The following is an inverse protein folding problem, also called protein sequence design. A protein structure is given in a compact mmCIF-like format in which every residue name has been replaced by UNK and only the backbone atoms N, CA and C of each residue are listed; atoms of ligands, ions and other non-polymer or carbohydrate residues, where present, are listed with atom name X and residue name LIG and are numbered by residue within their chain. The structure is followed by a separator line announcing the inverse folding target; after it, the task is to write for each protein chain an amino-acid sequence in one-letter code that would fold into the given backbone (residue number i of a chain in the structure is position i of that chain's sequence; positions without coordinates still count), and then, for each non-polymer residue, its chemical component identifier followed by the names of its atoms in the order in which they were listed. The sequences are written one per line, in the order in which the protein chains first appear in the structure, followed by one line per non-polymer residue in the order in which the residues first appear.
data_IF_137134556708
#
_entry.id   IF_137134556708
#
_cell.length_a   1.000
_cell.length_b   1.000
_cell.length_c   1.000
_cell.angle_alpha   90.00
_cell.angle_beta   90.00
_cell.angle_gamma   90.00
#
_symmetry.space_group_name_H-M   'P 1'
#
loop_
_entity.id
_entity.type
_entity.pdbx_description
1 polymer ?
#
# COMPACT_ATOMS: atom_id res chain seq x y z
N UNK A 1 3.66 7.69 17.99
CA UNK A 1 2.78 7.82 19.50
C UNK A 1 2.11 8.99 19.06
N UNK A 2 2.34 9.64 18.43
CA UNK A 2 1.23 11.65 18.68
C UNK A 2 0.32 11.32 17.61
N UNK A 3 -0.66 10.99 18.37
CA UNK A 3 -2.14 10.63 17.85
C UNK A 3 -2.48 12.01 17.75
N UNK A 4 -2.59 12.77 16.37
CA UNK A 4 -3.10 13.71 16.10
C UNK A 4 -4.04 14.37 16.24
N UNK A 5 -5.06 14.95 16.94
CA UNK A 5 -6.56 14.95 17.03
C UNK A 5 -6.96 16.37 15.95
N UNK A 6 -7.88 15.92 15.06
CA UNK A 6 -8.07 17.43 14.08
C UNK A 6 -8.53 18.15 14.96
N UNK A 7 -7.98 19.60 15.07
CA UNK A 7 -8.49 20.70 15.61
C UNK A 7 -9.99 21.14 15.12
N UNK A 8 -10.58 20.66 13.63
CA UNK A 8 -11.61 21.47 13.46
C UNK A 8 -11.79 20.51 11.80
N UNK A 9 -13.01 20.71 11.86
CA UNK A 9 -13.06 19.35 10.49
C UNK A 9 -14.13 18.49 10.86
N UNK A 10 -15.34 17.73 10.24
CA UNK A 10 -15.80 16.59 10.05
C UNK A 10 -15.16 15.54 8.90
N UNK A 11 -15.87 14.06 9.45
CA UNK A 11 -15.33 12.97 9.21
C UNK A 11 -16.47 12.39 8.92
N UNK A 12 -17.09 11.79 7.55
CA UNK A 12 -17.95 11.16 6.71
C UNK A 12 -17.54 10.16 6.71
N UNK A 13 -18.14 8.83 7.33
CA UNK A 13 -18.29 7.33 6.94
C UNK A 13 -19.54 6.82 6.65
N UNK A 14 -19.85 6.06 5.11
CA UNK A 14 -21.39 6.39 4.67
C UNK A 14 -22.42 7.13 4.91
N UNK A 15 -22.11 8.79 4.65
CA UNK A 15 -22.83 9.72 4.89
C UNK A 15 -23.39 9.74 6.82
N UNK A 16 -22.42 9.49 7.68
CA UNK A 16 -22.52 9.69 8.87
C UNK A 16 -21.71 9.91 9.21
N UNK A 17 -21.78 11.19 9.97
CA UNK A 17 -20.30 11.93 10.82
C UNK A 17 -20.08 10.81 11.62
N UNK A 18 -18.72 10.74 12.10
CA UNK A 18 -17.88 9.89 12.69
C UNK A 18 -16.41 10.68 13.37
N UNK A 19 -16.13 10.22 14.81
CA UNK A 19 -15.42 10.56 15.45
C UNK A 19 -14.21 9.57 15.35
N UNK A 20 -12.88 9.16 15.10
CA UNK A 20 -12.13 8.35 15.07
C UNK A 20 -11.21 9.11 16.21
N UNK A 21 -11.11 8.23 17.37
CA UNK A 21 -10.16 8.35 18.62
C UNK A 21 -8.86 7.70 19.21
N UNK A 22 -9.19 6.60 18.53
CA UNK A 22 -8.35 5.46 18.29
C UNK A 22 -8.52 4.59 17.66
N UNK A 23 -7.34 3.74 17.12
CA UNK A 23 -7.42 2.61 15.98
C UNK A 23 -8.60 1.56 16.18
N UNK A 24 -8.98 1.73 17.29
CA UNK A 24 -10.49 0.62 17.50
C UNK A 24 -11.37 1.82 16.83
N UNK A 25 -11.39 2.70 17.10
CA UNK A 25 -12.78 3.07 16.82
C UNK A 25 -12.98 3.35 14.78
N UNK A 26 -11.34 3.01 14.11
CA UNK A 26 -11.52 2.58 12.78
C UNK A 26 -11.08 1.42 12.19
N UNK A 27 -11.51 0.43 13.16
CA UNK A 27 -11.29 -0.82 13.35
C UNK A 27 -13.48 -1.09 13.49
N UNK A 28 -14.39 -0.26 14.19
CA UNK A 28 -15.63 -0.40 14.49
C UNK A 28 -16.31 0.13 13.12
N UNK A 29 -15.44 0.65 12.43
CA UNK A 29 -15.91 1.57 11.19
C UNK A 29 -15.68 0.78 9.62
N UNK A 30 -14.62 -0.05 9.99
CA UNK A 30 -14.21 -1.08 9.15
C UNK A 30 -13.25 -0.22 8.13
N UNK A 31 -12.59 -0.04 9.03
CA UNK A 31 -11.12 0.89 8.33
C UNK A 31 -9.94 0.61 8.41
N UNK A 32 -8.97 0.08 7.85
CA UNK A 32 -7.93 -0.64 8.10
C UNK A 32 -7.02 -0.02 7.47
N UNK A 33 -5.36 -0.12 8.09
CA UNK A 33 -4.46 0.35 7.71
C UNK A 33 -3.25 -0.45 7.90
N UNK A 34 -1.98 -0.45 6.82
CA UNK A 34 -1.20 -0.70 6.28
C UNK A 34 -0.07 -0.09 6.55
N UNK A 35 0.53 0.14 7.18
CA UNK A 35 1.73 0.67 7.72
C UNK A 35 3.02 -0.12 6.70
N UNK A 36 3.92 1.41 6.14
CA UNK A 36 5.23 1.04 5.58
C UNK A 36 5.90 0.18 6.23
N UNK A 37 5.76 -0.19 7.43
CA UNK A 37 6.84 -0.97 8.50
C UNK A 37 5.88 -1.89 8.89
N UNK A 38 5.95 -3.47 8.61
CA UNK A 38 5.12 -4.43 9.09
C UNK A 38 5.25 -4.79 10.64
N UNK A 39 3.93 -4.97 11.28
CA UNK A 39 4.01 -5.08 12.24
C UNK A 39 3.68 -6.61 12.47
N UNK A 40 3.94 -7.53 12.12
CA UNK A 40 4.13 -8.87 12.49
C UNK A 40 5.02 -9.55 13.71
N UNK A 41 4.75 -10.56 14.19
CA UNK A 41 5.33 -11.38 14.79
C UNK A 41 6.24 -12.39 14.05
N UNK A 42 7.81 -12.36 14.16
CA UNK A 42 8.42 -13.28 13.36
C UNK A 42 8.29 -14.65 13.27
N UNK A 43 8.19 -14.82 14.88
CA UNK A 43 8.37 -16.36 15.13
C UNK A 43 6.71 -17.31 15.07
N UNK A 44 6.08 -16.19 14.65
CA UNK A 44 4.41 -16.78 14.37
C UNK A 44 4.06 -17.31 13.10
N UNK A 45 3.31 -17.67 12.46
CA UNK A 45 3.06 -18.51 11.31
C UNK A 45 1.96 -17.23 11.27
N UNK A 46 1.11 -17.05 9.65
CA UNK A 46 0.86 -15.85 8.97
C UNK A 46 -0.57 -16.39 10.02
N UNK A 47 -1.33 -16.87 9.83
CA UNK A 47 -2.38 -17.20 10.35
C UNK A 47 -2.24 -16.83 11.68
N UNK A 48 -1.67 -17.12 12.31
CA UNK A 48 -1.47 -17.10 13.79
C UNK A 48 -1.31 -15.41 14.19
N UNK A 49 -0.52 -14.61 13.06
CA UNK A 49 -0.33 -12.84 12.84
C UNK A 49 -2.00 -12.71 12.98
N UNK A 50 -2.33 -12.68 11.93
CA UNK A 50 -3.88 -12.50 11.23
C UNK A 50 -5.19 -12.29 12.32
N UNK A 51 -4.72 -13.48 13.38
CA UNK A 51 -5.45 -13.28 14.59
C UNK A 51 -5.07 -12.80 15.85
N UNK A 52 -4.06 -12.21 15.79
CA UNK A 52 -2.99 -12.00 16.88
C UNK A 52 -4.12 -10.60 17.09
N UNK A 53 -4.50 -10.37 18.45
CA UNK A 53 -5.03 -9.35 19.21
C UNK A 53 -6.84 -8.78 18.96
N UNK A 54 -7.21 -10.11 18.40
CA UNK A 54 -8.66 -10.40 18.18
C UNK A 54 -9.43 -10.58 19.42
N UNK A 55 -10.47 -9.94 19.92
CA UNK A 55 -11.24 -10.60 20.98
C UNK A 55 -11.79 -12.11 20.36
N UNK A 56 -11.18 -13.14 21.07
CA UNK A 56 -11.33 -14.39 21.14
C UNK A 56 -11.24 -15.29 22.24
N UNK A 57 -11.84 -16.47 21.94
CA UNK A 57 -11.71 -16.87 23.43
C UNK A 57 -10.63 -17.52 23.77
N UNK A 58 -10.16 -17.16 25.48
CA UNK A 58 -8.75 -17.60 25.68
C UNK A 58 -7.92 -18.71 25.17
N UNK A 59 -7.58 -19.20 24.64
CA UNK A 59 -6.55 -20.17 23.97
C UNK A 59 -7.25 -21.53 23.20
N UNK A 60 -8.91 -20.95 22.57
CA UNK A 60 -9.35 -22.21 21.97
C UNK A 60 -9.94 -21.89 20.20
N UNK A 61 -9.30 -20.82 19.63
CA UNK A 61 -9.27 -20.66 18.13
C UNK A 61 -8.82 -21.77 17.67
N UNK A 62 -9.76 -22.07 16.98
CA UNK A 62 -9.59 -23.26 15.90
C UNK A 62 -8.59 -22.93 14.62
N UNK A 63 -7.32 -23.16 15.00
CA UNK A 63 -5.88 -23.19 13.74
C UNK A 63 -6.24 -23.58 12.28
N UNK A 64 -7.59 -24.46 12.36
CA UNK A 64 -8.39 -24.98 10.84
C UNK A 64 -9.17 -24.09 10.69
N UNK A 65 -10.02 -23.48 10.81
CA UNK A 65 -10.80 -22.95 10.79
C UNK A 65 -10.04 -21.25 10.25
N UNK A 66 -9.24 -20.97 11.03
CA UNK A 66 -8.23 -19.75 10.65
C UNK A 66 -7.64 -20.06 9.45
N UNK A 67 -6.89 -20.92 9.30
CA UNK A 67 -6.38 -21.39 7.96
C UNK A 67 -7.32 -21.16 6.81
N UNK A 68 -8.38 -21.80 6.99
CA UNK A 68 -9.59 -22.00 6.25
C UNK A 68 -10.13 -20.74 5.41
N UNK A 69 -10.37 -19.69 6.62
CA UNK A 69 -10.48 -18.27 6.45
C UNK A 69 -9.59 -17.25 5.61
N UNK A 70 -8.48 -17.96 5.55
CA UNK A 70 -7.54 -17.12 5.33
C UNK A 70 -6.92 -17.54 3.97
N UNK A 71 -7.58 -18.97 3.09
CA UNK A 71 -7.52 -19.18 2.07
C UNK A 71 -8.50 -18.87 1.32
N UNK A 72 -9.93 -19.02 1.77
CA UNK A 72 -10.94 -18.28 1.08
C UNK A 72 -10.73 -16.63 0.79
N UNK A 73 -10.08 -15.73 1.89
CA UNK A 73 -9.76 -14.40 1.52
C UNK A 73 -8.85 -14.49 0.21
N UNK A 74 -7.74 -15.42 -0.44
CA UNK A 74 -6.51 -15.58 -0.54
C UNK A 74 -6.61 -15.70 -2.32
N UNK A 75 -7.68 -17.05 -2.01
CA UNK A 75 -8.47 -17.09 -3.44
C UNK A 75 -9.23 -16.08 -4.12
N UNK A 76 -10.51 -15.57 -2.98
CA UNK A 76 -11.04 -14.47 -3.59
C UNK A 76 -10.51 -13.00 -4.16
N UNK A 77 -9.12 -12.93 -3.73
CA UNK A 77 -8.66 -11.95 -3.95
C UNK A 77 -7.31 -12.28 -4.81
N UNK A 78 -6.83 -13.08 -5.00
CA UNK A 78 -5.53 -14.05 -5.70
C UNK A 78 -4.27 -13.62 -5.48
N UNK A 79 -4.53 -13.83 -3.76
CA UNK A 79 -3.41 -13.67 -2.97
C UNK A 79 -2.50 -15.14 -3.17
N UNK A 80 -1.26 -14.88 -2.66
CA UNK A 80 -0.23 -16.26 -2.95
C UNK A 80 0.39 -16.37 -1.40
N UNK A 81 -0.54 -16.71 -0.45
CA UNK A 81 0.07 -16.85 1.16
C UNK A 81 -0.46 -18.61 1.07
N UNK A 82 0.98 -19.17 1.78
CA UNK A 82 0.65 -20.43 2.74
C UNK A 82 0.42 -19.71 4.47
N UNK A 83 -0.78 -20.11 5.05
CA UNK A 83 -1.11 -19.59 6.28
C UNK A 83 -0.46 -20.40 7.56
N UNK A 84 0.23 -21.68 7.28
CA UNK A 84 1.18 -22.24 7.94
C UNK A 84 2.23 -21.66 8.11
N UNK A 85 3.01 -20.91 7.08
CA UNK A 85 4.54 -20.38 6.87
C UNK A 85 4.75 -19.38 7.58
N UNK A 86 6.04 -19.60 8.46
CA UNK A 86 6.52 -18.57 9.33
C UNK A 86 6.84 -17.05 8.55
N UNK A 87 6.77 -16.02 9.81
CA UNK A 87 6.65 -15.05 9.18
C UNK A 87 8.12 -14.40 8.79
N UNK A 88 9.11 -15.31 9.20
CA UNK A 88 10.71 -14.96 9.30
C UNK A 88 11.14 -15.94 8.23
N UNK A 89 10.41 -16.77 7.18
CA UNK A 89 10.76 -17.47 6.45
C UNK A 89 10.02 -16.55 4.31
N UNK A 90 9.46 -16.10 5.08
CA UNK A 90 8.87 -14.83 3.78
C UNK A 90 9.57 -13.66 3.25
N UNK A 91 9.05 -13.72 1.81
CA UNK A 91 9.53 -12.84 1.48
C UNK A 91 9.09 -11.54 1.60
N UNK A 92 9.42 -10.21 1.67
CA UNK A 92 8.84 -8.97 2.02
C UNK A 92 7.73 -8.43 1.32
N UNK A 93 7.45 -8.99 0.08
CA UNK A 93 5.88 -8.94 -0.57
C UNK A 93 5.20 -10.05 0.08
N UNK A 94 4.97 -11.16 0.59
CA UNK A 94 4.44 -12.38 1.15
C UNK A 94 4.28 -11.29 2.75
N UNK A 95 5.03 -10.95 3.35
CA UNK A 95 5.03 -10.06 5.05
C UNK A 95 3.72 -8.68 4.86
N UNK A 96 3.77 -8.08 3.60
CA UNK A 96 2.68 -7.39 2.84
C UNK A 96 1.07 -8.37 3.03
N UNK A 97 1.69 -9.02 2.09
CA UNK A 97 0.19 -10.01 1.88
C UNK A 97 -0.35 -10.19 3.54
N UNK A 98 0.17 -11.06 4.20
CA UNK A 98 -0.15 -11.11 5.52
C UNK A 98 -0.73 -9.86 6.25
N UNK A 99 -0.54 -8.88 6.48
CA UNK A 99 -1.15 -7.34 6.15
C UNK A 99 -2.59 -6.73 5.90
N UNK A 100 -2.26 -7.15 4.84
CA UNK A 100 -3.69 -7.07 3.66
C UNK A 100 -4.24 -8.00 4.48
N UNK A 101 -4.64 -9.11 4.24
CA UNK A 101 -5.12 -10.53 4.85
C UNK A 101 -5.48 -9.96 5.67
N UNK A 102 -4.84 -9.87 6.98
CA UNK A 102 -4.55 -9.60 8.44
C UNK A 102 -6.03 -8.21 8.15
N UNK A 103 -5.90 -7.42 7.65
CA UNK A 103 -7.04 -6.31 7.61
C UNK A 103 -8.59 -6.74 7.03
N UNK A 104 -8.26 -7.29 6.01
CA UNK A 104 -9.77 -8.29 5.70
C UNK A 104 -10.49 -8.94 6.08
N UNK A 105 -9.68 -9.90 6.90
CA UNK A 105 -9.95 -10.75 7.65
C UNK A 105 -10.82 -10.42 9.04
N UNK A 106 -10.43 -9.17 9.41
CA UNK A 106 -11.01 -8.28 10.50
C UNK A 106 -11.99 -7.60 10.07
N UNK A 107 -12.47 -7.38 8.57
CA UNK A 107 -13.37 -7.46 7.78
C UNK A 107 -13.66 -5.94 7.22
N UNK A 108 -12.21 -5.23 7.13
CA UNK A 108 -12.10 -3.68 6.45
C UNK A 108 -12.91 -3.60 5.00
N UNK A 109 -13.71 -2.67 4.96
CA UNK A 109 -14.32 -2.24 3.63
C UNK A 109 -13.46 -0.82 3.23
N UNK A 110 -12.58 -0.34 3.75
CA UNK A 110 -12.07 0.42 3.85
C UNK A 110 -10.23 -0.37 3.77
N UNK A 111 -9.29 0.43 3.02
CA UNK A 111 -8.40 -0.14 3.30
C UNK A 111 -7.16 0.80 2.77
N UNK A 112 -6.23 1.46 4.04
CA UNK A 112 -5.57 2.36 3.65
C UNK A 112 -3.85 1.93 3.65
N UNK A 113 -3.64 2.14 2.39
CA UNK A 113 -1.88 1.73 1.96
C UNK A 113 -0.99 2.67 2.25
N UNK A 114 -0.02 2.50 3.04
CA UNK A 114 1.29 3.78 2.78
C UNK A 114 2.33 3.21 2.22
N UNK A 115 2.93 3.67 1.27
CA UNK A 115 4.28 3.49 0.41
C UNK A 115 4.05 2.14 0.23
N UNK A 116 3.14 1.40 -0.12
CA UNK A 116 2.67 -0.48 -0.30
C UNK A 116 3.96 -0.98 -1.33
N UNK A 117 4.53 -0.01 -2.17
CA UNK A 117 5.77 -0.33 -3.45
C UNK A 117 6.88 -0.25 -3.10
N UNK A 118 7.03 0.01 -1.74
CA UNK A 118 8.49 0.90 -1.73
C UNK A 118 9.77 0.02 -2.10
N UNK A 119 9.15 -1.06 -1.62
CA UNK A 119 10.21 -2.43 -1.69
C UNK A 119 9.82 -3.50 -2.32
N UNK A 120 8.71 -3.58 -3.63
CA UNK A 120 8.29 -4.30 -4.22
C UNK A 120 9.16 -4.36 -5.80
N UNK A 121 9.50 -5.45 -6.16
CA UNK A 121 10.01 -5.44 -7.13
C UNK A 121 8.28 -4.85 -8.56
N UNK A 122 8.93 -4.75 -10.04
CA UNK A 122 7.89 -4.32 -11.00
C UNK A 122 6.97 -5.15 -11.06
N UNK A 123 7.56 -6.85 -10.93
CA UNK A 123 6.57 -8.08 -11.13
C UNK A 123 5.53 -8.38 -9.81
N UNK A 124 6.00 -7.94 -8.73
CA UNK A 124 5.01 -7.85 -7.62
C UNK A 124 4.41 -6.21 -7.00
N UNK A 125 4.71 -5.78 -7.66
CA UNK A 125 3.73 -4.60 -8.01
C UNK A 125 2.58 -5.00 -8.59
N UNK A 126 2.68 -5.76 -9.76
CA UNK A 126 1.92 -5.84 -10.93
C UNK A 126 0.58 -6.77 -10.35
N UNK A 127 1.15 -7.35 -9.49
CA UNK A 127 0.76 -8.34 -8.77
C UNK A 127 -0.29 -7.89 -7.73
N UNK A 128 0.74 -7.04 -7.08
CA UNK A 128 -0.53 -6.55 -6.04
C UNK A 128 -1.77 -5.33 -6.74
N UNK A 129 -1.61 -4.55 -7.64
CA UNK A 129 -2.27 -3.75 -8.49
C UNK A 129 -3.70 -5.01 -8.74
N UNK A 130 -3.26 -6.17 -9.20
CA UNK A 130 -4.40 -7.05 -9.83
C UNK A 130 -5.09 -7.15 -8.51
N UNK A 131 -5.03 -7.29 -7.24
CA UNK A 131 -5.10 -7.57 -6.46
C UNK A 131 -6.22 -6.43 -5.20
N UNK A 132 -5.73 -5.77 -6.02
CA UNK A 132 -6.34 -4.24 -5.56
C UNK A 132 -7.61 -3.86 -6.27
N UNK A 133 -7.49 -4.14 -7.99
CA UNK A 133 -8.47 -4.26 -9.07
C UNK A 133 -9.66 -5.26 -8.29
N UNK A 134 -9.11 -6.59 -7.59
CA UNK A 134 -10.28 -7.54 -7.32
C UNK A 134 -11.14 -6.71 -6.22
N UNK A 135 -10.51 -6.30 -5.26
CA UNK A 135 -10.81 -5.73 -3.89
C UNK A 135 -11.82 -4.66 -4.30
N UNK A 136 -11.59 -3.88 -5.39
CA UNK A 136 -12.35 -2.45 -5.74
C UNK A 136 -13.82 -3.31 -6.46
N UNK A 137 -13.39 -4.45 -7.40
CA UNK A 137 -14.68 -5.01 -7.84
C UNK A 137 -15.81 -5.82 -7.16
N UNK A 138 -15.05 -6.08 -6.31
CA UNK A 138 -16.19 -6.42 -4.75
C UNK A 138 -16.10 -5.29 -3.53
N UNK A 139 -16.20 -4.25 -4.64
CA UNK A 139 -16.70 -3.19 -3.79
C UNK A 139 -15.79 -2.01 -2.69
N UNK A 140 -14.82 -2.95 -2.45
CA UNK A 140 -13.82 -2.15 -1.23
C UNK A 140 -13.42 -0.81 -1.73
N UNK A 141 -13.14 0.24 -1.01
CA UNK A 141 -12.17 1.38 -1.10
C UNK A 141 -11.50 1.17 -0.62
N UNK A 142 -10.24 1.83 -1.76
CA UNK A 142 -8.80 1.59 -1.28
C UNK A 142 -8.42 3.21 -1.38
N UNK A 143 -7.26 3.19 -0.04
CA UNK A 143 -6.83 5.01 -0.60
C UNK A 143 -5.27 4.02 -0.47
N UNK A 144 -4.57 4.71 -1.95
CA UNK A 144 -3.19 4.86 -1.68
C UNK A 144 -2.04 5.53 -1.51
N UNK A 145 -1.28 6.03 -0.02
CA UNK A 145 -0.19 6.74 -0.30
C UNK A 145 0.94 6.59 -0.99
N UNK A 146 1.37 7.00 -2.27
CA UNK A 146 2.52 7.01 -2.68
C UNK A 146 2.96 8.43 -3.40
N UNK A 147 4.24 8.41 -3.64
CA UNK A 147 4.68 9.56 -4.16
C UNK A 147 5.24 9.16 -5.84
N UNK A 148 5.16 7.78 -6.32
CA UNK A 148 5.16 7.44 -7.62
C UNK A 148 4.18 7.48 -8.60
N UNK A 149 4.23 8.89 -9.55
CA UNK A 149 2.91 9.24 -10.10
C UNK A 149 2.71 7.81 -11.08
N UNK A 150 3.41 7.42 -11.54
CA UNK A 150 3.26 6.02 -12.53
C UNK A 150 2.23 4.94 -11.95
N UNK A 151 2.56 4.67 -10.89
CA UNK A 151 1.62 4.09 -9.83
C UNK A 151 0.37 4.32 -9.85
N UNK A 152 0.10 6.10 -9.38
CA UNK A 152 -1.23 6.68 -8.87
C UNK A 152 -2.03 6.47 -10.74
N UNK A 153 -1.35 6.89 -11.70
CA UNK A 153 -1.69 6.49 -13.02
C UNK A 153 -2.27 5.80 -13.52
N UNK A 154 -1.61 4.56 -12.89
CA UNK A 154 -2.45 2.94 -13.07
C UNK A 154 -2.97 2.27 -12.88
N UNK A 155 -3.25 2.48 -11.12
CA UNK A 155 -4.09 1.48 -10.20
C UNK A 155 -5.43 2.82 -9.68
N UNK A 156 -4.97 4.34 -9.64
CA UNK A 156 -6.55 4.77 -8.88
C UNK A 156 -7.07 5.40 -10.08
N UNK A 157 -8.74 5.53 -9.46
CA UNK A 157 -9.60 6.54 -10.02
C UNK A 157 -9.22 8.39 -9.75
N UNK A 158 -9.07 8.07 -8.70
CA UNK A 158 -8.59 9.85 -8.38
C UNK A 158 -7.58 9.79 -8.12
N UNK A 159 -7.06 11.17 -7.91
CA UNK A 159 -6.09 11.93 -6.94
C UNK A 159 -6.17 12.90 -6.47
N UNK A 160 -5.44 13.01 -5.04
CA UNK A 160 -5.80 14.20 -4.43
C UNK A 160 -4.01 14.75 -3.68
N UNK A 161 -3.86 15.82 -4.03
CA UNK A 161 -2.50 16.12 -3.75
C UNK A 161 -1.81 16.73 -2.61
N UNK A 162 -1.61 16.61 -1.82
CA UNK A 162 -1.10 17.17 -0.28
C UNK A 162 0.14 17.83 -0.52
N UNK A 163 1.02 18.64 -0.29
CA UNK A 163 1.81 19.37 0.17
C UNK A 163 2.25 20.03 1.14
N UNK A 164 3.30 20.03 1.52
CA UNK A 164 3.58 20.60 2.82
C UNK A 164 2.57 20.50 3.94
N UNK A 165 1.93 19.66 3.91
CA UNK A 165 0.78 19.30 4.97
C UNK A 165 -0.29 20.50 4.12
N UNK A 166 -0.36 21.25 3.01
CA UNK A 166 -1.76 21.96 2.52
C UNK A 166 -2.69 20.69 1.56
N UNK A 167 -3.63 20.84 1.54
CA UNK A 167 -4.29 20.01 0.32
C UNK A 167 -4.63 20.99 -0.73
N UNK A 168 -3.96 20.75 -1.79
CA UNK A 168 -3.51 21.46 -3.05
C UNK A 168 -5.08 21.47 -4.12
N UNK A 169 -5.07 19.92 -3.80
CA UNK A 169 -6.72 19.91 -4.84
C UNK A 169 -6.40 18.44 -5.09
N UNK A 170 -7.71 17.79 -6.32
CA UNK A 170 -7.47 16.59 -6.83
C UNK A 170 -8.27 16.80 -8.26
N UNK A 171 -8.03 15.52 -8.94
CA UNK A 171 -8.45 15.30 -10.11
C UNK A 171 -8.89 13.41 -10.51
N UNK A 172 -9.96 13.75 -11.01
CA UNK A 172 -9.79 12.19 -12.35
C UNK A 172 -8.49 11.96 -12.52
N UNK A 173 -7.74 10.24 -12.43
CA UNK A 173 -7.06 9.78 -13.28
C UNK A 173 -6.82 10.03 -14.53
N UNK A 174 -8.02 9.66 -15.03
CA UNK A 174 -8.63 9.87 -16.39
C UNK A 174 -8.08 10.78 -17.18
N UNK A 175 -8.14 12.15 -16.50
CA UNK A 175 -7.73 13.14 -16.88
C UNK A 175 -6.29 13.64 -16.36
N UNK A 176 -5.55 13.41 -15.69
CA UNK A 176 -4.47 13.70 -15.17
C UNK A 176 -3.16 12.99 -15.98
N UNK A 177 -2.31 13.99 -16.14
CA UNK A 177 -0.91 13.79 -17.02
C UNK A 177 0.03 13.22 -15.77
N UNK A 178 1.40 13.28 -15.89
CA UNK A 178 2.58 12.84 -15.11
C UNK A 178 2.96 13.83 -14.81
N UNK A 179 2.87 14.92 -16.03
CA UNK A 179 3.06 16.27 -16.01
C UNK A 179 2.21 17.39 -14.99
N UNK A 180 1.37 17.26 -15.04
CA UNK A 180 -0.06 18.08 -14.22
C UNK A 180 0.17 17.86 -12.74
N UNK A 181 0.10 16.60 -12.40
CA UNK A 181 0.35 15.91 -11.11
C UNK A 181 1.81 16.63 -10.53
N UNK A 182 2.88 16.45 -11.36
CA UNK A 182 4.32 17.02 -10.49
C UNK A 182 4.52 18.49 -10.31
N UNK A 183 3.50 19.00 -10.96
CA UNK A 183 3.19 20.80 -11.11
C UNK A 183 2.32 20.75 -9.80
N UNK A 184 1.58 20.06 -9.38
CA UNK A 184 0.37 20.51 -7.83
C UNK A 184 1.27 20.02 -7.03
N UNK A 185 2.47 18.92 -7.01
CA UNK A 185 3.21 18.63 -5.87
C UNK A 185 4.09 19.43 -5.86
N UNK A 186 4.97 20.19 -6.77
CA UNK A 186 6.20 20.64 -7.36
C UNK A 186 5.77 22.35 -6.63
N UNK A 187 4.55 23.09 -7.24
CA UNK A 187 4.10 24.11 -6.97
C UNK A 187 4.70 24.96 -7.71
N UNK A 188 5.42 24.31 -9.43
CA UNK A 188 5.64 25.43 -10.29
C UNK A 188 5.60 24.74 -11.21
N UNK A 189 5.97 25.08 -12.28
CA UNK A 189 5.78 24.38 -13.49
C UNK A 189 6.78 23.93 -13.58
N UNK A 190 7.24 22.77 -14.01
CA UNK A 190 8.68 22.07 -14.23
C UNK A 190 8.97 21.24 -15.44
N UNK A 191 9.60 21.69 -16.09
CA UNK A 191 10.19 20.95 -16.97
C UNK A 191 10.85 19.52 -17.15
N UNK A 192 10.02 18.56 -16.94
CA UNK A 192 10.85 17.34 -17.19
C UNK A 192 12.05 17.29 -18.40
N UNK A 193 11.81 18.02 -19.52
CA UNK A 193 13.16 17.91 -20.55
C UNK A 193 14.25 19.31 -19.92
N UNK A 194 15.38 18.22 -19.74
CA UNK A 194 16.41 19.34 -19.58
C UNK A 194 17.63 18.87 -20.66
N UNK A 195 17.19 19.82 -21.39
CA UNK A 195 17.92 20.19 -22.16
C UNK A 195 19.63 20.23 -21.93
N UNK A 196 20.43 19.84 -21.65
CA UNK A 196 21.84 19.02 -21.53
C UNK A 196 22.72 20.03 -22.52
N UNK A 197 23.05 21.23 -22.18
CA UNK A 197 24.16 21.49 -23.28
C UNK A 197 25.59 20.68 -23.64
N UNK A 198 25.42 20.60 -24.83
CA UNK A 198 26.90 19.44 -25.52
C UNK A 198 28.26 19.98 -24.85
N UNK A 199 28.59 18.82 -24.45
CA UNK A 199 29.65 19.58 -23.44
C UNK A 199 30.44 19.42 -24.52
N UNK A 200 31.30 20.38 -25.53
CA UNK A 200 32.29 20.42 -25.96
C UNK A 200 33.59 20.28 -25.68
N UNK A 201 34.13 20.37 -24.56
CA UNK A 201 35.30 19.49 -23.47
C UNK A 201 35.05 18.18 -22.51
N UNK A 202 34.55 17.14 -23.15
CA UNK A 202 34.65 16.07 -22.60
C UNK A 202 35.67 15.29 -22.37
N UNK A 203 36.49 15.69 -20.78
CA UNK A 203 37.20 14.84 -20.52
C UNK A 203 36.79 13.31 -20.00
N UNK A 204 37.50 12.15 -19.76
CA UNK A 204 37.06 11.22 -19.71
C UNK A 204 37.20 11.15 -17.89
N UNK A 205 36.24 11.26 -17.43
CA UNK A 205 36.02 11.02 -15.77
C UNK A 205 35.94 9.76 -15.08
N UNK A 206 34.87 9.03 -15.82
CA UNK A 206 35.05 7.56 -15.59
C UNK A 206 34.93 6.20 -16.50
N UNK A 207 36.31 5.24 -16.50
CA UNK A 207 35.83 4.30 -17.41
C UNK A 207 35.85 2.83 -16.55
N UNK A 208 34.93 2.45 -17.19
CA UNK A 208 34.82 1.22 -16.83
C UNK A 208 34.82 -0.14 -17.72
N UNK A 209 35.98 -0.80 -17.26
CA UNK A 209 36.68 -1.92 -17.91
C UNK A 209 36.00 -2.86 -17.36
N UNK A 210 34.88 -3.84 -18.35
CA UNK A 210 34.50 -4.96 -17.89
C UNK A 210 33.24 -4.98 -16.83
N UNK A 211 32.44 -4.37 -18.05
CA UNK A 211 30.85 -4.60 -17.30
C UNK A 211 30.40 -5.90 -17.89
N UNK A 212 30.57 -6.78 -16.97
CA UNK A 212 29.78 -8.27 -17.54
C UNK A 212 28.53 -8.09 -16.83
N UNK A 213 27.47 -8.38 -17.57
CA UNK A 213 26.20 -9.00 -17.84
C UNK A 213 26.32 -10.00 -17.81
N UNK A 214 25.78 -10.83 -16.43
CA UNK A 214 25.81 -12.40 -16.68
C UNK A 214 24.13 -12.57 -17.43
N UNK A 215 23.99 -12.55 -18.40
CA UNK A 215 23.26 -13.33 -18.83
C UNK A 215 23.22 -14.97 -18.38
N UNK A 216 22.49 -14.97 -17.67
CA UNK A 216 22.18 -16.28 -16.50
C UNK A 216 21.15 -16.86 -17.27
N UNK A 217 21.55 -17.76 -18.15
CA UNK A 217 20.57 -18.97 -19.14
C UNK A 217 19.04 -19.26 -17.83
#
# INVERSE_FOLDING_TARGET
RDSYYPDEGQIFVDGKEVEIRSPKDAFDLHIGMIHQHFKLVDVFTAAENIILGLPGDKGKMDKTAVAKAVREIADRYGFDIDPNQKIYEMSVSQKQTVEIVKVLYRGADILILDEPTAVLTPQETEKLFTVMRNMKKDGKAIIIITHKLHEVLAVSDRVAVLRKGEYIGDTDTATASQQSLTDMMVGRAVSLNIDRPLNENQTERLKVCLLYTSDAA
#
